data_IF_043673221928
#
_entry.id   IF_043673221928
#
_cell.length_a   1.000
_cell.length_b   1.000
_cell.length_c   1.000
_cell.angle_alpha   90.00
_cell.angle_beta   90.00
_cell.angle_gamma   90.00
#
_symmetry.space_group_name_H-M   'P 1'
#
loop_
_entity.id
_entity.type
_entity.pdbx_description
1 polymer ?
#
# COMPACT_ATOMS: atom_id res chain seq x y z
N UNK A 1 -2.95 11.18 -6.31
CA UNK A 1 -1.71 10.58 -5.00
C UNK A 1 -1.01 11.47 -3.85
N UNK A 2 -0.57 12.62 -4.15
CA UNK A 2 0.47 13.56 -3.84
C UNK A 2 -0.89 14.49 -2.41
N UNK A 3 -1.97 14.72 -3.29
CA UNK A 3 -2.46 16.37 -2.84
C UNK A 3 -3.28 14.99 -1.34
N UNK A 4 -4.10 13.70 -1.63
CA UNK A 4 -4.22 13.01 -0.80
C UNK A 4 -3.08 12.91 0.64
N UNK A 5 -1.97 12.24 -0.19
CA UNK A 5 -1.31 12.14 0.76
C UNK A 5 -1.18 13.38 2.21
N UNK A 6 -1.01 14.96 1.47
CA UNK A 6 -0.66 15.91 2.17
C UNK A 6 -2.41 16.01 2.74
N UNK A 7 -3.43 15.31 3.08
CA UNK A 7 -4.79 15.57 3.51
C UNK A 7 -5.49 16.37 2.85
N UNK A 8 -5.73 16.35 1.49
CA UNK A 8 -6.09 17.21 0.79
C UNK A 8 -7.45 16.52 0.21
N UNK A 9 -9.09 16.65 0.15
CA UNK A 9 -9.31 16.00 -1.06
C UNK A 9 -9.29 16.37 -2.47
N UNK A 10 -8.92 15.53 -3.06
CA UNK A 10 -8.34 15.40 -4.84
C UNK A 10 -9.55 16.27 -5.18
N UNK A 11 -9.43 17.34 -6.44
CA UNK A 11 -10.11 18.08 -7.13
C UNK A 11 -9.60 17.83 -8.37
N UNK A 12 -10.09 16.72 -9.19
CA UNK A 12 -9.49 15.75 -10.13
C UNK A 12 -9.98 17.06 -11.09
N UNK A 13 -9.99 16.67 -12.65
CA UNK A 13 -10.29 17.25 -13.45
C UNK A 13 -10.89 16.06 -13.98
N UNK A 14 -12.34 16.58 -14.59
CA UNK A 14 -13.26 15.08 -15.43
C UNK A 14 -12.44 15.14 -16.28
N UNK A 15 -13.00 13.51 -16.51
CA UNK A 15 -12.17 12.93 -17.39
C UNK A 15 -10.68 12.20 -17.72
N UNK A 16 -9.98 12.86 -16.58
CA UNK A 16 -8.68 12.45 -16.27
C UNK A 16 -8.31 11.05 -15.33
N UNK A 17 -7.21 10.92 -15.63
CA UNK A 17 -6.50 9.24 -15.20
C UNK A 17 -7.07 9.52 -13.27
N UNK A 18 -6.57 10.69 -12.99
CA UNK A 18 -6.84 10.58 -11.44
C UNK A 18 -8.34 10.61 -11.05
N UNK A 19 -9.12 11.48 -11.70
CA UNK A 19 -10.78 11.22 -11.71
C UNK A 19 -10.89 9.44 -11.80
N UNK A 20 -10.84 8.68 -12.82
CA UNK A 20 -10.88 7.45 -12.29
C UNK A 20 -10.51 6.48 -12.08
N UNK A 21 -9.26 6.34 -11.25
CA UNK A 21 -8.32 5.71 -10.04
C UNK A 21 -9.13 6.21 -8.88
N UNK A 22 -9.29 7.38 -9.00
CA UNK A 22 -9.86 8.19 -7.64
C UNK A 22 -11.11 7.11 -7.16
N UNK A 23 -12.33 7.32 -8.57
CA UNK A 23 -13.63 6.43 -8.45
C UNK A 23 -13.10 4.84 -8.53
N UNK A 24 -12.24 4.61 -9.08
CA UNK A 24 -12.13 2.54 -9.21
C UNK A 24 -11.71 2.60 -7.64
N UNK A 25 -10.98 3.24 -6.77
CA UNK A 25 -10.78 2.69 -5.94
C UNK A 25 -12.11 3.19 -4.74
N UNK A 26 -12.72 4.17 -4.58
CA UNK A 26 -14.10 3.98 -4.07
C UNK A 26 -14.79 3.26 -4.70
N UNK A 27 -15.20 2.41 -5.58
CA UNK A 27 -15.92 1.30 -6.03
C UNK A 27 -15.59 0.13 -5.32
N UNK A 28 -14.54 0.15 -5.08
CA UNK A 28 -13.35 -0.96 -4.48
C UNK A 28 -14.18 -0.84 -2.98
N UNK A 29 -13.52 0.40 -2.45
CA UNK A 29 -13.76 0.35 -0.59
C UNK A 29 -14.93 0.26 -0.62
N UNK A 30 -16.72 0.63 -1.11
CA UNK A 30 -17.90 0.13 -1.17
C UNK A 30 -18.07 -1.09 -1.24
N UNK A 31 -17.28 -2.01 -1.64
CA UNK A 31 -17.41 -3.95 -1.54
C UNK A 31 -16.70 -4.17 -0.38
N UNK A 32 -15.80 -3.72 0.30
CA UNK A 32 -14.52 -4.18 1.17
C UNK A 32 -14.91 -3.46 2.54
N UNK A 33 -15.20 -2.18 2.47
CA UNK A 33 -15.83 -1.82 3.59
C UNK A 33 -17.08 -1.09 3.81
N UNK A 34 -17.14 -1.15 5.62
CA UNK A 34 -18.39 -0.64 6.12
C UNK A 34 -18.03 0.35 6.90
N UNK A 35 -19.09 1.16 7.24
CA UNK A 35 -19.24 1.83 8.21
C UNK A 35 -19.32 1.82 9.65
N UNK A 36 -19.59 0.11 9.99
CA UNK A 36 -19.13 -0.23 11.32
C UNK A 36 -17.55 -0.86 11.46
N UNK A 37 -17.15 -1.09 10.43
CA UNK A 37 -15.93 -1.52 10.78
C UNK A 37 -14.82 -0.85 11.12
N UNK A 38 -13.84 -0.96 12.24
CA UNK A 38 -12.74 -0.11 13.04
C UNK A 38 -12.02 -0.15 11.76
N UNK A 39 -11.09 0.91 11.80
CA UNK A 39 -9.70 1.24 11.12
C UNK A 39 -8.75 -0.09 10.75
N UNK A 40 -8.31 -0.56 11.74
CA UNK A 40 -7.78 -2.05 11.64
C UNK A 40 -8.62 -2.96 10.73
N UNK A 41 -9.73 -3.22 10.70
CA UNK A 41 -10.58 -3.92 9.83
C UNK A 41 -10.67 -3.37 8.73
N UNK A 42 -10.63 -1.93 8.33
CA UNK A 42 -10.91 -1.51 6.83
C UNK A 42 -9.15 -1.48 6.09
N UNK A 43 -8.43 -1.32 7.16
CA UNK A 43 -6.60 -1.77 6.76
C UNK A 43 -6.47 -3.14 6.22
N UNK A 44 -6.86 -3.76 7.08
CA UNK A 44 -6.99 -5.36 6.64
C UNK A 44 -7.30 -5.82 5.22
N UNK A 45 -8.78 -5.24 5.26
CA UNK A 45 -9.44 -5.11 4.00
C UNK A 45 -8.96 -4.74 2.84
N UNK A 46 -8.45 -3.59 3.05
CA UNK A 46 -7.30 -3.09 1.57
C UNK A 46 -6.24 -3.65 1.60
N UNK A 47 -5.71 -4.35 2.52
CA UNK A 47 -4.15 -4.75 2.34
C UNK A 47 -4.79 -6.64 1.61
N UNK A 48 -5.25 -7.28 2.52
CA UNK A 48 -5.80 -8.32 1.69
C UNK A 48 -6.71 -8.27 0.16
N UNK A 49 -7.29 -7.13 -0.01
CA UNK A 49 -7.87 -6.87 -1.32
C UNK A 49 -6.71 -6.26 -2.67
N UNK A 50 -6.07 -5.55 -2.01
CA UNK A 50 -4.67 -5.81 -3.22
C UNK A 50 -4.36 -6.36 -3.36
N UNK A 51 -3.42 -7.56 -2.36
CA UNK A 51 -2.84 -8.85 -2.48
C UNK A 51 -3.50 -9.94 -3.32
N UNK A 52 -5.07 -10.00 -2.96
CA UNK A 52 -5.72 -11.13 -3.99
C UNK A 52 -5.91 -10.46 -5.28
N UNK A 53 -5.83 -9.11 -5.87
CA UNK A 53 -6.53 -8.46 -6.76
C UNK A 53 -5.31 -8.09 -8.12
N UNK A 54 -4.08 -7.94 -7.30
CA UNK A 54 -2.62 -7.26 -7.81
C UNK A 54 -1.70 -8.54 -7.87
N UNK A 55 -1.03 -8.73 -9.05
CA UNK A 55 0.09 -9.43 -9.04
C UNK A 55 1.42 -8.65 -9.00
N UNK A 56 2.71 -9.17 -8.28
CA UNK A 56 3.96 -8.21 -8.71
C UNK A 56 4.24 -8.27 -10.17
N UNK A 57 4.87 -6.98 -11.07
CA UNK A 57 5.61 -7.02 -12.24
C UNK A 57 6.92 -7.24 -12.19
N UNK A 58 7.40 -8.37 -11.98
CA UNK A 58 8.98 -8.87 -12.23
C UNK A 58 9.37 -8.39 -13.19
N UNK A 59 8.60 -8.36 -14.84
CA UNK A 59 9.45 -7.59 -15.82
C UNK A 59 10.04 -6.29 -15.46
N UNK A 60 8.64 -5.19 -15.03
CA UNK A 60 8.83 -3.86 -15.15
C UNK A 60 9.83 -3.45 -13.95
N UNK A 61 9.99 -4.06 -13.42
CA UNK A 61 10.85 -4.18 -12.00
C UNK A 61 12.18 -4.41 -12.13
N UNK A 62 12.35 -5.43 -12.92
CA UNK A 62 14.00 -5.89 -13.99
C UNK A 62 14.03 -5.25 -14.91
N UNK A 63 13.30 -4.54 -15.91
CA UNK A 63 13.73 -3.39 -16.58
C UNK A 63 14.22 -2.30 -15.78
N UNK A 64 13.43 -2.28 -14.43
CA UNK A 64 14.29 -1.01 -13.87
C UNK A 64 15.76 -1.21 -13.77
N UNK A 65 16.56 -2.06 -13.91
CA UNK A 65 18.20 -2.19 -13.67
C UNK A 65 18.80 -2.03 -15.21
N UNK A 66 18.06 -2.30 -16.20
CA UNK A 66 18.17 -1.95 -17.56
C UNK A 66 17.95 -0.57 -18.23
N UNK A 67 16.71 0.48 -17.18
CA UNK A 67 16.62 1.44 -18.26
C UNK A 67 16.50 2.48 -17.00
N UNK A 68 17.04 4.12 -17.60
CA UNK A 68 16.79 5.04 -16.41
C UNK A 68 15.05 5.39 -15.99
N UNK A 69 15.33 6.07 -14.72
CA UNK A 69 14.12 6.45 -14.09
C UNK A 69 13.19 6.66 -14.94
N UNK A 70 13.38 7.93 -15.85
CA UNK A 70 12.66 8.20 -16.92
C UNK A 70 11.98 7.18 -18.25
N UNK A 71 12.73 5.92 -17.91
CA UNK A 71 11.67 5.13 -18.68
C UNK A 71 10.78 4.35 -18.09
N UNK A 72 11.16 4.43 -17.26
CA UNK A 72 10.39 3.21 -16.06
C UNK A 72 9.14 3.92 -16.24
N UNK A 73 9.01 5.30 -16.21
CA UNK A 73 7.76 5.62 -15.76
C UNK A 73 6.19 5.53 -16.80
N UNK A 74 7.36 4.94 -18.31
CA UNK A 74 6.17 4.66 -18.81
C UNK A 74 5.25 3.03 -18.89
N UNK A 75 5.59 2.19 -17.62
CA UNK A 75 4.93 1.01 -17.41
C UNK A 75 4.46 1.65 -16.36
N UNK A 76 2.94 1.64 -16.51
CA UNK A 76 1.96 1.79 -15.21
C UNK A 76 2.13 0.69 -14.14
N UNK A 77 2.83 0.08 -14.04
CA UNK A 77 3.00 -0.74 -12.55
C UNK A 77 3.71 -0.29 -11.60
N UNK A 78 3.85 1.11 -12.12
CA UNK A 78 4.86 2.14 -11.19
C UNK A 78 3.90 2.90 -10.41
N UNK A 79 2.28 3.01 -10.91
CA UNK A 79 1.30 3.40 -10.93
C UNK A 79 0.21 3.15 -10.17
N UNK A 80 -0.76 3.99 -9.29
CA UNK A 80 -1.92 3.34 -9.42
C UNK A 80 -2.74 2.76 -10.41
N UNK A 81 -2.44 3.00 -11.07
CA UNK A 81 -2.99 2.65 -13.03
C UNK A 81 -2.93 0.84 -12.95
N UNK A 82 -1.48 0.88 -12.81
CA UNK A 82 -1.30 -0.65 -12.73
C UNK A 82 -2.21 -1.57 -11.99
N UNK A 83 -2.27 -1.20 -10.71
CA UNK A 83 -3.63 -1.76 -9.14
C UNK A 83 -4.77 -1.81 -10.17
N UNK A 84 -5.28 -0.59 -10.29
CA UNK A 84 -6.84 -0.33 -10.49
C UNK A 84 -7.00 -1.00 -12.39
N UNK A 85 -6.21 -0.77 -13.08
CA UNK A 85 -6.68 -1.16 -14.54
C UNK A 85 -6.36 -2.54 -15.08
N UNK A 86 -4.88 -2.98 -14.66
CA UNK A 86 -4.79 -4.33 -15.04
C UNK A 86 -4.40 -5.65 -14.10
N UNK A 87 -4.19 -5.13 -12.30
CA UNK A 87 -4.14 -5.67 -11.48
C UNK A 87 -2.33 -6.30 -11.75
N UNK A 88 -1.74 -5.49 -11.51
CA UNK A 88 -0.36 -5.54 -12.03
C UNK A 88 0.47 -4.68 -11.19
N UNK A 89 1.52 -4.89 -10.87
CA UNK A 89 2.23 -3.58 -10.47
C UNK A 89 3.50 -3.71 -9.74
N UNK A 90 4.24 -3.04 -9.09
CA UNK A 90 5.81 -2.99 -8.58
C UNK A 90 5.11 -2.06 -7.34
N UNK A 91 6.34 -2.61 -5.90
CA UNK A 91 5.98 -2.15 -4.72
C UNK A 91 5.82 -0.48 -4.87
N UNK A 92 6.02 0.17 -5.65
CA UNK A 92 5.39 1.41 -5.98
C UNK A 92 3.57 1.74 -5.81
N UNK A 93 3.59 0.65 -6.69
CA UNK A 93 1.99 0.67 -7.56
C UNK A 93 1.52 0.12 -6.05
N UNK A 94 1.99 -0.96 -5.41
CA UNK A 94 0.97 -1.41 -4.49
C UNK A 94 0.78 -0.05 -3.04
N UNK A 95 2.11 0.39 -2.48
CA UNK A 95 2.00 1.49 -2.05
C UNK A 95 1.28 2.79 -1.79
N UNK A 96 1.00 3.05 -3.13
CA UNK A 96 0.14 4.28 -3.54
C UNK A 96 -1.06 3.86 -3.34
N UNK A 97 -1.57 2.52 -4.07
CA UNK A 97 -2.99 2.11 -3.98
C UNK A 97 -3.48 1.79 -2.68
N UNK A 98 -2.82 1.13 -1.77
CA UNK A 98 -2.87 1.36 -0.22
C UNK A 98 -3.33 2.76 0.66
N UNK A 99 -2.00 3.42 0.17
CA UNK A 99 -1.99 4.89 0.65
C UNK A 99 -3.72 5.29 0.04
N UNK A 100 -3.51 5.76 -1.30
CA UNK A 100 -4.79 6.43 -1.96
C UNK A 100 -6.46 5.27 -0.95
N UNK A 101 -6.39 4.49 -1.20
CA UNK A 101 -7.45 3.63 -0.12
C UNK A 101 -7.97 3.67 0.84
N UNK A 102 -6.39 3.40 1.89
CA UNK A 102 -6.62 4.40 3.27
C UNK A 102 -6.88 5.48 3.21
N UNK A 103 -6.58 6.61 2.69
CA UNK A 103 -6.87 8.07 2.82
C UNK A 103 -7.95 8.07 3.00
N UNK A 104 -8.65 7.68 1.97
CA UNK A 104 -10.07 7.83 1.21
C UNK A 104 -11.19 7.24 2.69
N UNK A 105 -11.07 6.26 3.60
CA UNK A 105 -11.23 6.11 4.59
C UNK A 105 -10.98 6.62 5.38
N UNK A 106 -10.69 7.68 5.75
CA UNK A 106 -9.72 8.94 6.58
C UNK A 106 -8.93 8.37 7.59
N UNK A 107 -7.83 6.97 7.17
CA UNK A 107 -7.11 6.65 7.91
C UNK A 107 -5.72 7.23 7.80
N UNK A 108 -4.81 7.89 8.68
CA UNK A 108 -3.67 8.84 8.05
C UNK A 108 -2.35 7.72 7.64
N UNK A 109 -2.16 7.86 6.95
CA UNK A 109 -0.94 7.07 6.12
C UNK A 109 0.01 7.53 5.43
N UNK A 110 1.15 7.20 5.36
CA UNK A 110 2.25 7.99 4.50
C UNK A 110 2.78 6.67 3.42
N UNK A 111 3.64 7.45 2.52
CA UNK A 111 3.89 6.61 1.55
C UNK A 111 5.81 6.51 2.26
N UNK A 112 6.14 5.83 1.98
CA UNK A 112 7.49 5.31 2.83
C UNK A 112 8.43 4.81 1.44
N UNK A 113 9.76 5.32 1.43
CA UNK A 113 10.14 4.91 0.28
C UNK A 113 12.18 4.44 1.07
N UNK A 114 12.84 3.12 0.82
CA UNK A 114 14.13 3.19 1.25
C UNK A 114 14.54 1.52 0.60
N UNK A 115 16.03 2.16 0.54
CA UNK A 115 17.00 0.48 -0.34
C UNK A 115 15.83 -0.14 -1.70
N UNK A 116 15.76 0.85 -2.71
CA UNK A 116 14.76 0.34 -3.54
C UNK A 116 14.06 -0.31 -3.77
N UNK A 117 12.82 -0.25 -2.63
CA UNK A 117 11.48 -0.56 -1.72
C UNK A 117 10.30 0.35 -1.27
N UNK A 118 9.10 0.05 -1.78
CA UNK A 118 8.34 1.32 -1.47
C UNK A 118 7.32 0.57 -0.12
N UNK A 119 6.71 1.31 0.69
CA UNK A 119 5.75 0.60 1.85
C UNK A 119 4.93 1.44 2.20
N UNK A 120 4.17 1.38 3.65
CA UNK A 120 3.80 2.40 4.03
C UNK A 120 3.91 2.60 5.50
N UNK A 121 3.26 3.77 6.19
CA UNK A 121 3.38 3.61 7.67
C UNK A 121 1.95 4.15 7.77
N UNK A 122 0.81 3.76 8.99
CA UNK A 122 -0.59 3.86 8.87
C UNK A 122 -0.40 4.13 10.69
N UNK A 123 -1.34 5.61 10.93
CA UNK A 123 -1.22 6.22 12.41
C UNK A 123 -2.80 5.33 13.04
N UNK A 124 -2.27 4.86 14.09
CA UNK A 124 -3.81 3.90 14.41
C UNK A 124 -3.26 3.97 16.22
N UNK A 125 -4.83 4.71 17.13
CA UNK A 125 -4.41 4.88 18.33
C UNK A 125 -3.25 5.17 19.39
N UNK A 126 -2.80 6.18 18.14
CA UNK A 126 -1.81 6.93 18.78
C UNK A 126 -0.32 6.81 18.68
N UNK A 127 -0.08 5.75 17.58
CA UNK A 127 0.86 4.91 17.50
C UNK A 127 1.05 4.42 15.64
N UNK A 128 2.10 4.77 15.17
CA UNK A 128 3.05 4.62 13.83
C UNK A 128 2.96 2.62 13.52
N UNK A 129 2.94 2.82 12.57
CA UNK A 129 2.56 1.49 12.38
C UNK A 129 2.74 1.02 10.73
N UNK A 130 3.99 0.06 10.14
CA UNK A 130 4.33 -0.08 9.06
C UNK A 130 3.54 -1.43 8.12
N UNK A 131 3.17 -0.76 7.12
CA UNK A 131 2.54 -1.72 5.95
C UNK A 131 3.11 -2.34 4.94
N UNK A 132 3.29 -3.60 4.69
CA UNK A 132 3.47 -3.11 3.01
C UNK A 132 3.13 -4.67 2.52
N UNK A 133 2.18 -4.12 1.75
CA UNK A 133 1.30 -5.42 0.68
C UNK A 133 2.11 -6.00 -0.28
N UNK A 134 3.32 -5.20 -0.94
CA UNK A 134 4.16 -5.99 -1.62
C UNK A 134 4.87 -7.17 -1.13
N UNK A 135 5.10 -7.64 0.29
CA UNK A 135 5.61 -8.94 0.75
C UNK A 135 4.67 -9.72 1.13
N UNK A 136 3.31 -9.21 1.23
CA UNK A 136 2.35 -9.58 1.74
C UNK A 136 1.46 -10.52 0.83
N UNK A 137 2.18 -10.38 -0.86
CA UNK A 137 1.41 -11.31 -1.77
C UNK A 137 2.72 -11.97 -1.95
N UNK A 138 2.79 -13.35 -1.38
CA UNK A 138 3.78 -14.67 -1.64
C UNK A 138 4.07 -14.95 -3.09
N UNK A 139 3.88 -14.05 -4.11
CA UNK A 139 4.20 -14.65 -5.09
C UNK A 139 3.94 -15.51 -6.00
N UNK A 140 3.40 -16.52 -5.08
CA UNK A 140 2.67 -18.12 -5.66
C UNK A 140 1.73 -17.42 -6.26
N UNK A 141 1.77 -17.74 -7.73
CA UNK A 141 0.63 -17.53 -8.69
C UNK A 141 -0.23 -19.00 -7.71
N UNK A 142 -1.58 -18.51 -7.36
CA UNK A 142 -2.58 -19.06 -6.89
C UNK A 142 -2.93 -18.84 -5.63
N UNK A 143 -2.72 -17.55 -5.39
CA UNK A 143 -3.52 -16.58 -4.27
C UNK A 143 -4.43 -17.44 -2.40
N UNK A 144 -3.45 -18.19 -2.10
CA UNK A 144 -3.90 -19.21 -0.77
C UNK A 144 -3.08 -18.32 0.44
N UNK A 145 -2.30 -18.07 -0.34
CA UNK A 145 -1.49 -17.23 1.23
C UNK A 145 -0.96 -16.42 1.43
N UNK A 146 -2.39 -15.63 2.12
CA UNK A 146 -2.16 -14.37 2.64
C UNK A 146 -0.91 -14.23 3.58
N UNK A 147 0.10 -13.45 3.65
CA UNK A 147 1.22 -13.24 4.77
C UNK A 147 0.77 -11.86 5.48
N UNK A 148 0.55 -11.74 6.76
CA UNK A 148 0.24 -10.48 7.36
C UNK A 148 1.55 -10.41 8.45
N UNK A 149 2.92 -11.11 8.03
CA UNK A 149 4.04 -10.93 8.70
C UNK A 149 4.53 -8.96 8.59
N UNK A 150 4.23 -8.86 7.21
CA UNK A 150 3.89 -7.29 7.10
C UNK A 150 3.23 -6.32 7.43
N UNK A 151 2.16 -6.43 8.36
CA UNK A 151 0.86 -5.61 8.17
C UNK A 151 0.71 -5.43 10.08
N UNK A 152 1.35 -4.29 9.81
CA UNK A 152 1.09 -3.66 11.39
C UNK A 152 2.48 -3.88 12.11
N UNK A 153 4.01 -3.90 11.38
CA UNK A 153 5.17 -3.78 11.70
C UNK A 153 5.83 -3.02 12.72
N UNK A 154 6.93 -2.52 12.83
CA UNK A 154 8.14 -2.01 13.73
C UNK A 154 9.21 -1.36 12.44
N UNK A 155 9.49 -0.23 12.65
CA UNK A 155 10.71 0.03 11.96
C UNK A 155 12.05 -0.86 11.92
N UNK A 156 11.93 -1.43 13.60
CA UNK A 156 13.31 -2.31 13.76
C UNK A 156 13.07 -3.70 12.90
N UNK A 157 11.40 -4.07 12.68
CA UNK A 157 11.00 -5.69 12.02
C UNK A 157 11.58 -5.15 10.50
N UNK A 158 11.25 -4.17 10.18
CA UNK A 158 11.53 -3.93 8.55
C UNK A 158 13.18 -3.65 8.69
N UNK A 159 13.89 -3.20 9.43
CA UNK A 159 15.21 -3.05 9.35
C UNK A 159 16.12 -4.13 9.10
N UNK A 160 15.18 -5.39 9.90
CA UNK A 160 16.29 -6.69 9.72
C UNK A 160 16.02 -7.40 8.94
N UNK A 161 14.75 -6.69 7.72
CA UNK A 161 14.82 -7.76 6.49
C UNK A 161 15.49 -6.59 5.25
N UNK A 162 16.54 -5.95 5.80
CA UNK A 162 17.42 -4.98 4.88
C UNK A 162 16.96 -3.74 4.08
N UNK A 163 15.82 -3.54 4.77
CA UNK A 163 14.81 -2.20 4.17
C UNK A 163 14.83 -1.34 5.46
N UNK A 164 15.46 0.05 5.32
CA UNK A 164 15.41 1.09 6.04
C UNK A 164 15.29 2.21 5.31
N UNK A 165 14.69 3.53 5.83
CA UNK A 165 14.27 4.64 5.12
C UNK A 165 14.44 5.76 6.24
N UNK A 166 15.08 7.13 5.96
CA UNK A 166 15.30 8.13 6.31
C UNK A 166 13.60 9.08 5.89
N UNK A 167 13.15 8.72 5.00
CA UNK A 167 11.70 9.29 4.81
C UNK A 167 10.89 9.55 6.08
N UNK A 168 10.35 10.60 6.86
CA UNK A 168 9.53 10.42 7.24
C UNK A 168 9.97 10.10 9.12
N UNK A 169 11.61 10.14 9.53
CA UNK A 169 11.89 9.99 10.61
C UNK A 169 11.38 10.29 11.50
N UNK A 170 10.73 11.22 11.71
CA UNK A 170 9.63 11.64 12.35
C UNK A 170 8.53 10.76 13.43
N UNK A 171 8.09 9.71 12.18
CA UNK A 171 6.80 9.10 12.21
C UNK A 171 7.41 7.73 12.40
N UNK A 172 8.38 7.14 13.76
CA UNK A 172 8.66 5.71 14.17
C UNK A 172 7.23 5.30 14.25
N UNK A 173 7.60 3.88 14.25
CA UNK A 173 6.87 2.38 13.95
C UNK A 173 7.48 1.63 15.00
N UNK A 174 7.28 2.23 16.42
CA UNK A 174 8.37 1.73 17.60
C UNK A 174 7.18 0.78 18.55
N UNK A 175 6.05 1.06 18.51
CA UNK A 175 5.13 -0.23 18.54
C UNK A 175 4.79 -1.51 18.29
N UNK A 176 4.92 -2.81 18.79
CA UNK A 176 4.60 -3.99 18.32
C UNK A 176 2.84 -3.96 18.40
N UNK A 177 2.37 -3.99 17.57
CA UNK A 177 1.18 -4.59 17.25
C UNK A 177 0.34 -6.14 17.42
N UNK A 178 -0.17 -6.41 18.43
CA UNK A 178 -0.08 -7.49 18.51
C UNK A 178 -1.76 -8.26 17.97
N UNK A 179 -1.59 -8.70 16.58
CA UNK A 179 -2.86 -8.86 16.25
C UNK A 179 -3.13 -10.12 16.43
N UNK A 180 -1.91 -11.12 16.05
CA UNK A 180 -2.56 -12.53 16.45
C UNK A 180 -3.17 -13.06 18.08
N UNK A 181 -2.58 -12.08 19.07
CA UNK A 181 -3.13 -12.80 19.92
C UNK A 181 -4.24 -12.36 20.62
N UNK A 182 -5.09 -11.40 20.41
CA UNK A 182 -6.18 -11.67 20.20
C UNK A 182 -7.58 -11.70 19.51
N UNK A 183 -7.49 -12.72 18.71
CA UNK A 183 -8.31 -13.76 18.10
C UNK A 183 -8.22 -15.06 18.29
N UNK A 184 -8.86 -15.08 19.72
CA UNK A 184 -9.16 -16.64 19.42
C UNK A 184 -10.46 -17.29 19.00
N UNK A 185 -9.86 -18.21 17.61
CA UNK A 185 -10.87 -18.93 16.98
C UNK A 185 -12.05 -19.23 17.43
#
# INVERSE_FOLDING_TARGET
VYAIEQGFKPKCEPGSSAERMYEKAKAVLKKICTDEMTDIQKLRAIYEWIIINVNYDNLAFQKSYEISAIQTRQYNSWYIEGVFDSGLAVCEGYAKAFLLMAKIEGIPTIFVTGNRHAWNKVYLNGNWYGVDATHGDSGVSGKETLSYEQFLFTDLFKTSLGYSSSDYSEFKAETEYSYFSNQKY
#
